data_IF_818447798749
#
_entry.id   IF_818447798749
#
_cell.length_a   1.000
_cell.length_b   1.000
_cell.length_c   1.000
_cell.angle_alpha   90.00
_cell.angle_beta   90.00
_cell.angle_gamma   90.00
#
_symmetry.space_group_name_H-M   'P 1'
#
loop_
_entity.id
_entity.type
_entity.pdbx_description
1 polymer ?
#
# COMPACT_ATOMS: atom_id res chain seq x y z
N UNK A 1 -25.42 -17.32 -28.85
CA UNK A 1 -24.74 -16.40 -29.51
C UNK A 1 -22.77 -15.79 -29.12
N UNK A 2 -22.05 -16.41 -29.75
CA UNK A 2 -20.97 -16.01 -28.92
C UNK A 2 -20.57 -14.64 -28.54
N UNK A 3 -19.67 -14.51 -27.17
CA UNK A 3 -19.58 -13.32 -26.69
C UNK A 3 -18.86 -12.26 -27.96
N UNK A 4 -17.85 -11.16 -27.05
CA UNK A 4 -17.62 -10.36 -27.63
C UNK A 4 -16.05 -10.25 -27.73
N UNK A 5 -15.40 -11.10 -26.97
CA UNK A 5 -13.87 -11.27 -27.00
C UNK A 5 -13.74 -12.89 -28.17
N UNK A 6 -12.90 -12.42 -29.00
CA UNK A 6 -12.29 -14.01 -29.43
C UNK A 6 -11.98 -14.57 -29.00
N UNK A 7 -10.67 -14.39 -27.72
CA UNK A 7 -9.92 -15.90 -27.15
C UNK A 7 -10.65 -16.16 -25.88
N UNK A 8 -11.96 -15.78 -25.70
CA UNK A 8 -12.75 -16.56 -24.24
C UNK A 8 -13.33 -17.78 -24.91
N UNK A 9 -13.50 -19.05 -23.91
CA UNK A 9 -14.23 -20.06 -24.19
C UNK A 9 -15.51 -20.12 -23.51
N UNK A 10 -16.79 -19.74 -24.10
CA UNK A 10 -17.73 -19.39 -22.66
C UNK A 10 -18.30 -20.01 -22.32
N UNK A 11 -17.71 -21.80 -23.42
CA UNK A 11 -18.48 -23.33 -22.25
C UNK A 11 -17.90 -23.49 -21.65
N UNK A 12 -16.54 -23.18 -21.53
CA UNK A 12 -15.40 -23.78 -20.18
C UNK A 12 -15.57 -23.93 -19.27
N UNK A 13 -16.03 -24.77 -18.30
CA UNK A 13 -16.26 -25.00 -16.47
C UNK A 13 -15.47 -23.47 -15.86
N UNK A 14 -14.55 -23.26 -16.16
CA UNK A 14 -13.54 -22.07 -15.70
C UNK A 14 -14.39 -20.59 -15.45
N UNK A 15 -14.86 -20.50 -17.27
CA UNK A 15 -15.43 -19.45 -17.64
C UNK A 15 -17.53 -19.46 -16.69
N UNK A 16 -17.63 -20.73 -16.83
CA UNK A 16 -19.23 -20.38 -16.19
C UNK A 16 -18.74 -20.54 -14.52
N UNK A 17 -17.49 -20.76 -14.27
CA UNK A 17 -17.40 -19.89 -12.57
C UNK A 17 -17.35 -18.94 -12.54
N UNK A 18 -16.05 -18.24 -13.42
CA UNK A 18 -15.89 -16.74 -12.79
C UNK A 18 -17.29 -15.99 -13.10
N UNK A 19 -17.99 -16.46 -14.14
CA UNK A 19 -19.45 -15.84 -14.61
C UNK A 19 -20.42 -15.64 -13.64
N UNK A 20 -20.28 -16.83 -12.76
CA UNK A 20 -20.94 -17.11 -11.28
C UNK A 20 -20.76 -16.25 -10.17
N UNK A 21 -19.15 -16.48 -10.16
CA UNK A 21 -18.54 -15.13 -9.27
C UNK A 21 -19.05 -13.77 -8.98
N UNK A 22 -18.83 -13.38 -11.00
CA UNK A 22 -19.20 -11.98 -10.84
C UNK A 22 -20.72 -11.70 -10.86
N UNK A 23 -21.26 -12.49 -11.25
CA UNK A 23 -22.67 -12.29 -10.94
C UNK A 23 -23.32 -12.73 -9.18
N UNK A 24 -22.69 -13.44 -8.59
CA UNK A 24 -22.89 -12.95 -6.92
C UNK A 24 -22.72 -11.69 -6.42
N UNK A 25 -21.39 -11.01 -6.90
CA UNK A 25 -21.05 -10.03 -6.70
C UNK A 25 -21.45 -8.79 -7.31
N UNK A 26 -21.73 -8.94 -8.23
CA UNK A 26 -22.70 -7.75 -9.17
C UNK A 26 -24.05 -7.64 -7.82
N UNK A 27 -24.90 -8.86 -8.06
CA UNK A 27 -26.60 -8.34 -7.00
C UNK A 27 -26.12 -8.15 -5.78
N UNK A 28 -24.66 -8.35 -5.22
CA UNK A 28 -24.85 -7.98 -3.52
C UNK A 28 -24.24 -6.17 -3.86
N UNK A 29 -23.85 -5.83 -5.03
CA UNK A 29 -23.40 -4.20 -5.38
C UNK A 29 -25.01 -3.44 -5.95
N UNK A 30 -26.13 -4.48 -6.02
CA UNK A 30 -27.58 -3.82 -6.55
C UNK A 30 -27.01 -3.44 -7.62
N UNK A 31 -26.34 -4.34 -8.85
CA UNK A 31 -26.73 -3.51 -10.13
C UNK A 31 -27.93 -3.89 -10.94
N UNK A 32 -28.70 -2.96 -11.36
CA UNK A 32 -29.90 -2.75 -11.39
C UNK A 32 -30.36 -4.04 -12.73
N UNK A 33 -30.02 -4.67 -13.68
CA UNK A 33 -30.38 -4.99 -14.84
C UNK A 33 -29.62 -6.58 -14.75
N UNK A 34 -28.38 -6.48 -14.00
CA UNK A 34 -27.94 -7.80 -13.79
C UNK A 34 -28.30 -9.08 -14.12
N UNK A 35 -29.54 -9.85 -13.89
CA UNK A 35 -30.46 -10.78 -14.19
C UNK A 35 -31.05 -11.34 -15.25
N UNK A 36 -30.97 -10.11 -16.00
CA UNK A 36 -31.34 -9.51 -17.56
C UNK A 36 -30.31 -9.96 -18.73
N UNK A 37 -28.77 -9.79 -18.31
CA UNK A 37 -27.98 -9.36 -18.82
C UNK A 37 -27.51 -10.89 -19.20
N UNK A 38 -27.15 -11.07 -20.41
CA UNK A 38 -26.48 -12.31 -20.93
C UNK A 38 -25.08 -12.72 -20.63
N UNK A 39 -24.47 -14.03 -20.13
CA UNK A 39 -23.90 -14.56 -19.41
C UNK A 39 -22.35 -14.38 -19.89
N UNK A 40 -22.44 -13.97 -21.56
CA UNK A 40 -21.30 -13.86 -22.40
C UNK A 40 -21.16 -12.36 -21.58
N UNK A 41 -21.93 -11.45 -21.63
CA UNK A 41 -21.55 -9.76 -21.22
C UNK A 41 -20.71 -10.02 -19.35
N UNK A 42 -20.83 -10.72 -19.12
CA UNK A 42 -20.56 -11.19 -17.35
C UNK A 42 -19.13 -11.67 -17.95
N UNK A 43 -18.93 -12.67 -18.79
CA UNK A 43 -17.79 -13.61 -18.99
C UNK A 43 -17.30 -12.27 -19.54
N UNK A 44 -17.59 -11.70 -20.84
CA UNK A 44 -16.27 -10.90 -21.57
C UNK A 44 -16.35 -9.42 -20.44
N UNK A 45 -16.93 -9.32 -18.95
CA UNK A 45 -16.41 -7.89 -18.17
C UNK A 45 -15.35 -8.36 -17.66
N UNK A 46 -15.43 -9.71 -17.06
CA UNK A 46 -14.29 -10.24 -16.64
C UNK A 46 -12.79 -10.32 -16.89
N UNK A 47 -12.77 -11.28 -18.03
CA UNK A 47 -11.99 -11.79 -19.42
C UNK A 47 -11.35 -10.03 -20.25
N UNK A 48 -11.95 -9.29 -20.22
CA UNK A 48 -11.39 -8.72 -20.40
C UNK A 48 -10.00 -7.57 -19.71
N UNK A 49 -10.12 -7.73 -18.44
CA UNK A 49 -9.67 -7.39 -17.06
C UNK A 49 -8.07 -8.26 -17.01
N UNK A 50 -8.42 -9.66 -16.84
CA UNK A 50 -7.90 -10.76 -16.90
C UNK A 50 -7.03 -11.19 -18.18
N UNK A 51 -7.41 -11.19 -18.93
CA UNK A 51 -6.43 -11.29 -20.17
C UNK A 51 -6.54 -10.29 -21.36
N UNK A 52 -5.20 -10.50 -22.43
CA UNK A 52 -5.49 -9.46 -22.84
C UNK A 52 -6.62 -9.89 -24.08
N UNK A 53 -8.02 -8.56 -24.38
CA UNK A 53 -8.85 -8.67 -25.51
C UNK A 53 -8.74 -8.69 -26.25
N UNK A 54 -9.71 -9.66 -27.23
CA UNK A 54 -8.94 -9.74 -28.44
C UNK A 54 -10.76 -9.56 -29.20
N UNK A 55 -10.82 -8.94 -29.87
CA UNK A 55 -12.23 -8.44 -30.02
C UNK A 55 -12.64 -9.24 -30.98
N UNK A 56 -13.67 -9.87 -30.89
CA UNK A 56 -14.39 -10.45 -32.67
C UNK A 56 -14.88 -9.66 -33.32
N UNK A 57 -14.37 -9.76 -35.07
CA UNK A 57 -15.35 -8.83 -35.76
C UNK A 57 -17.26 -9.06 -35.62
N UNK A 58 -17.52 -7.83 -35.81
CA UNK A 58 -18.95 -8.22 -35.74
C UNK A 58 -19.54 -9.04 -37.28
N UNK A 59 -20.93 -9.63 -36.52
CA UNK A 59 -21.37 -10.59 -36.76
C UNK A 59 -22.67 -10.04 -37.88
N UNK A 60 -22.99 -10.64 -38.92
CA UNK A 60 -24.04 -10.11 -39.78
C UNK A 60 -25.20 -10.40 -38.82
N UNK A 61 -26.37 -9.77 -38.55
CA UNK A 61 -27.72 -9.86 -37.84
C UNK A 61 -27.37 -10.03 -36.28
N UNK A 62 -25.66 -9.26 -35.75
CA UNK A 62 -26.15 -9.42 -34.44
C UNK A 62 -26.99 -8.44 -33.65
N UNK A 63 -27.42 -9.07 -32.50
CA UNK A 63 -28.53 -8.48 -31.53
C UNK A 63 -28.16 -7.11 -31.25
N UNK A 64 -28.90 -6.17 -30.93
CA UNK A 64 -28.48 -5.07 -30.34
C UNK A 64 -27.67 -5.20 -29.32
N UNK A 65 -28.24 -6.02 -28.19
CA UNK A 65 -27.67 -5.97 -26.95
C UNK A 65 -26.25 -6.35 -26.81
N UNK A 66 -26.09 -7.44 -27.81
CA UNK A 66 -24.64 -7.87 -28.33
C UNK A 66 -23.68 -6.61 -28.57
N UNK A 67 -24.34 -5.94 -29.86
CA UNK A 67 -23.67 -4.88 -30.26
C UNK A 67 -23.67 -3.70 -29.43
N UNK A 68 -24.75 -3.17 -28.94
CA UNK A 68 -24.43 -1.91 -28.17
C UNK A 68 -22.98 -2.39 -26.48
N UNK A 69 -23.47 -3.94 -26.51
CA UNK A 69 -22.05 -4.05 -25.57
C UNK A 69 -20.43 -4.04 -26.05
N UNK A 70 -21.06 -5.19 -27.38
CA UNK A 70 -20.11 -4.31 -28.31
C UNK A 70 -18.81 -3.06 -28.24
N UNK A 71 -19.68 -2.41 -28.22
CA UNK A 71 -19.68 -0.94 -28.59
C UNK A 71 -19.33 -0.36 -27.21
N UNK A 72 -19.53 -0.40 -26.18
CA UNK A 72 -18.99 -0.23 -24.59
C UNK A 72 -17.71 -0.54 -24.87
N UNK A 73 -16.95 -2.40 -24.93
CA UNK A 73 -16.24 -2.68 -24.26
C UNK A 73 -15.19 -2.46 -25.47
N UNK A 74 -15.34 -2.19 -27.18
CA UNK A 74 -14.32 -1.54 -27.88
C UNK A 74 -14.14 -0.01 -27.27
N UNK A 75 -14.90 0.70 -26.86
CA UNK A 75 -14.52 1.95 -26.37
C UNK A 75 -13.28 1.83 -25.31
N UNK A 76 -13.76 0.77 -24.18
CA UNK A 76 -13.29 0.97 -23.08
C UNK A 76 -11.70 0.44 -23.44
N UNK A 77 -11.65 -0.12 -24.48
CA UNK A 77 -10.28 -0.88 -24.17
C UNK A 77 -9.27 0.14 -25.25
N UNK A 78 -9.87 1.25 -26.52
CA UNK A 78 -9.54 1.82 -26.81
C UNK A 78 -9.16 3.20 -25.69
N UNK A 79 -9.42 3.34 -24.65
CA UNK A 79 -8.86 4.04 -23.50
C UNK A 79 -7.77 4.23 -23.49
N UNK A 80 -7.24 5.51 -22.50
CA UNK A 80 -6.33 5.62 -21.96
C UNK A 80 -6.28 4.33 -20.63
N UNK A 81 -7.30 4.75 -20.18
CA UNK A 81 -8.02 4.37 -18.36
C UNK A 81 -7.83 2.46 -18.90
N UNK A 82 -7.93 1.82 -19.69
CA UNK A 82 -7.65 0.47 -19.89
C UNK A 82 -6.25 0.31 -19.57
N UNK A 83 -5.34 0.86 -20.42
CA UNK A 83 -3.66 0.23 -20.32
C UNK A 83 -3.63 0.42 -18.44
N UNK A 84 -3.87 1.45 -17.85
CA UNK A 84 -3.19 1.45 -16.47
C UNK A 84 -3.71 0.56 -15.67
N UNK A 85 -5.75 0.31 -16.43
CA UNK A 85 -6.27 -0.89 -15.59
C UNK A 85 -5.64 -1.92 -15.70
N UNK A 86 -5.32 -2.29 -17.02
CA UNK A 86 -4.64 -3.46 -17.60
C UNK A 86 -3.57 -4.06 -16.74
N UNK A 87 -2.80 -2.87 -16.51
CA UNK A 87 -1.43 -3.41 -15.83
C UNK A 87 -1.29 -3.83 -14.20
N UNK A 88 -2.45 -3.96 -13.73
CA UNK A 88 -2.90 -4.22 -12.09
C UNK A 88 -3.82 -5.37 -12.52
N UNK A 89 -4.52 -5.28 -13.43
CA UNK A 89 -5.77 -6.75 -13.44
C UNK A 89 -5.32 -7.67 -13.91
N UNK A 90 -4.27 -7.78 -14.98
CA UNK A 90 -3.97 -8.75 -15.51
C UNK A 90 -3.58 -10.25 -14.69
N UNK A 91 -3.80 -10.95 -15.18
CA UNK A 91 -3.87 -12.71 -14.41
C UNK A 91 -4.17 -12.26 -13.03
N UNK A 92 -4.46 -11.42 -12.40
CA UNK A 92 -5.24 -11.18 -11.04
C UNK A 92 -6.86 -11.06 -11.16
N UNK A 93 -7.25 -12.32 -10.94
CA UNK A 93 -8.63 -13.00 -10.76
C UNK A 93 -9.38 -11.84 -10.35
N UNK A 94 -9.14 -11.88 -8.75
CA UNK A 94 -9.56 -10.61 -7.62
C UNK A 94 -9.95 -9.29 -8.54
N UNK A 95 -9.11 -8.46 -8.76
CA UNK A 95 -8.50 -7.43 -9.18
C UNK A 95 -9.67 -7.44 -10.18
N UNK A 96 -9.53 -8.28 -11.58
CA UNK A 96 -10.04 -8.59 -12.84
C UNK A 96 -11.97 -8.41 -12.27
N UNK A 97 -12.52 -9.23 -11.25
CA UNK A 97 -13.64 -9.19 -11.12
C UNK A 97 -14.21 -7.74 -10.55
N UNK A 98 -13.36 -7.16 -9.65
CA UNK A 98 -14.00 -5.79 -9.01
C UNK A 98 -14.11 -5.12 -10.49
N UNK A 99 -13.16 -5.07 -11.29
CA UNK A 99 -12.85 -4.06 -12.61
C UNK A 99 -14.41 -4.68 -13.43
N UNK A 100 -14.48 -5.71 -13.93
CA UNK A 100 -15.62 -6.12 -14.14
C UNK A 100 -16.97 -5.35 -13.65
N UNK A 101 -17.19 -5.86 -12.42
CA UNK A 101 -18.32 -4.77 -11.71
C UNK A 101 -18.54 -3.46 -12.08
N UNK A 102 -17.08 -2.79 -12.06
CA UNK A 102 -17.34 -1.53 -12.46
C UNK A 102 -18.02 -1.12 -13.91
N UNK A 103 -17.36 -2.02 -15.10
CA UNK A 103 -17.89 -1.98 -16.53
C UNK A 103 -19.30 -2.41 -16.28
N UNK A 104 -20.07 -3.04 -15.55
CA UNK A 104 -21.19 -3.36 -15.88
C UNK A 104 -21.83 -2.06 -14.75
N UNK A 105 -21.60 -1.39 -14.19
CA UNK A 105 -22.05 -0.43 -13.88
C UNK A 105 -22.31 0.53 -15.58
N UNK A 106 -21.20 0.62 -15.74
CA UNK A 106 -21.04 1.43 -17.30
C UNK A 106 -22.51 1.01 -18.62
N UNK A 107 -22.45 -0.49 -18.03
CA UNK A 107 -23.59 -0.99 -19.00
C UNK A 107 -24.87 -0.31 -18.25
N UNK A 108 -24.94 -0.99 -16.87
CA UNK A 108 -26.39 -0.28 -16.24
C UNK A 108 -26.73 0.46 -16.57
N UNK A 109 -26.10 1.45 -16.43
CA UNK A 109 -26.07 2.86 -16.79
C UNK A 109 -26.99 3.16 -17.68
N UNK A 110 -26.34 2.66 -19.06
CA UNK A 110 -26.64 3.00 -20.49
C UNK A 110 -28.03 2.12 -20.16
N UNK A 111 -28.26 1.15 -20.04
CA UNK A 111 -29.66 0.07 -20.22
C UNK A 111 -30.59 1.11 -19.25
N UNK A 112 -30.63 1.35 -18.26
CA UNK A 112 -30.88 3.09 -17.54
C UNK A 112 -31.70 3.71 -17.55
N UNK A 113 -30.68 4.54 -18.41
CA UNK A 113 -31.22 5.63 -19.63
C UNK A 113 -31.73 5.32 -20.49
N UNK A 114 -31.72 3.65 -21.41
CA UNK A 114 -32.39 3.63 -22.28
C UNK A 114 -34.00 3.80 -22.15
N UNK A 115 -34.12 3.03 -21.08
CA UNK A 115 -34.88 2.63 -20.07
C UNK A 115 -36.41 3.53 -19.47
N UNK A 116 -35.35 5.18 -19.22
CA UNK A 116 -36.26 6.02 -18.31
C UNK A 116 -36.61 7.51 -19.88
N UNK A 117 -35.51 7.40 -20.77
CA UNK A 117 -34.99 8.08 -22.02
C UNK A 117 -35.62 7.72 -23.12
N UNK A 118 -37.12 7.85 -24.08
CA UNK A 118 -37.20 7.27 -25.48
C UNK A 118 -36.15 8.02 -25.97
N UNK A 119 -35.72 9.33 -26.63
CA UNK A 119 -34.93 10.07 -27.19
C UNK A 119 -33.88 9.28 -27.14
N UNK A 120 -33.18 8.91 -25.81
CA UNK A 120 -31.44 8.37 -25.61
C UNK A 120 -32.03 6.95 -25.97
N UNK A 121 -32.70 6.19 -26.07
CA UNK A 121 -33.48 5.13 -26.69
C UNK A 121 -33.07 4.57 -28.39
N UNK A 122 -33.70 5.99 -28.76
CA UNK A 122 -33.64 5.94 -30.31
C UNK A 122 -32.17 6.57 -31.13
N UNK A 123 -31.73 7.27 -30.02
CA UNK A 123 -30.42 7.70 -30.69
C UNK A 123 -29.28 6.81 -30.16
N UNK A 124 -28.98 5.31 -29.18
CA UNK A 124 -28.84 4.05 -29.53
C UNK A 124 -29.01 2.98 -30.36
N UNK A 125 -30.27 2.97 -30.91
CA UNK A 125 -30.68 2.25 -31.65
C UNK A 125 -30.04 2.50 -33.20
N UNK A 126 -30.05 4.19 -33.74
CA UNK A 126 -29.82 4.87 -34.18
C UNK A 126 -28.07 4.87 -34.66
N UNK A 127 -27.52 4.61 -33.39
CA UNK A 127 -26.05 4.79 -33.54
C UNK A 127 -25.52 2.95 -33.73
N UNK A 128 -26.24 1.90 -33.21
CA UNK A 128 -26.03 0.64 -33.72
C UNK A 128 -26.51 0.17 -35.23
N UNK A 129 -27.81 0.82 -35.87
CA UNK A 129 -27.79 0.40 -37.46
C UNK A 129 -26.58 0.97 -38.08
N UNK A 130 -26.08 0.55 -39.11
CA UNK A 130 -25.02 0.80 -39.76
C UNK A 130 -24.98 1.22 -41.01
N UNK A 131 -26.52 1.21 -41.32
CA UNK A 131 -27.42 1.49 -42.94
C UNK A 131 -27.61 3.06 -43.19
N UNK A 132 -28.00 4.35 -41.91
CA UNK A 132 -28.26 5.74 -41.60
C UNK A 132 -27.39 6.52 -41.64
N UNK A 133 -27.26 7.12 -42.38
CA UNK A 133 -26.22 8.81 -42.69
C UNK A 133 -26.70 8.99 -41.52
N UNK A 134 -27.33 9.27 -40.38
CA UNK A 134 -27.92 9.49 -38.97
C UNK A 134 -26.88 9.02 -38.09
N UNK A 135 -26.24 7.88 -38.50
CA UNK A 135 -25.58 7.10 -37.43
C UNK A 135 -24.04 6.80 -36.45
N UNK A 136 -23.83 8.11 -37.74
CA UNK A 136 -22.49 8.73 -37.16
C UNK A 136 -22.27 9.57 -36.25
N UNK A 137 -23.45 10.94 -35.90
CA UNK A 137 -24.08 11.48 -35.50
C UNK A 137 -24.08 10.86 -33.80
N UNK A 138 -24.99 10.14 -34.06
CA UNK A 138 -25.68 9.21 -32.96
C UNK A 138 -24.88 8.55 -32.06
N UNK A 139 -23.77 8.03 -32.88
CA UNK A 139 -23.09 7.17 -32.55
C UNK A 139 -21.23 7.86 -31.99
N UNK A 140 -21.18 9.05 -32.22
CA UNK A 140 -20.06 10.27 -31.77
C UNK A 140 -20.78 10.88 -30.00
N UNK A 141 -22.27 10.88 -30.30
CA UNK A 141 -22.83 11.05 -29.04
C UNK A 141 -22.67 9.99 -28.29
N UNK A 142 -22.68 8.60 -28.84
CA UNK A 142 -23.07 7.71 -27.35
C UNK A 142 -22.02 7.30 -26.97
N UNK A 143 -20.56 7.37 -28.15
CA UNK A 143 -19.14 6.92 -27.57
C UNK A 143 -18.86 8.57 -27.22
N UNK A 144 -19.15 9.58 -26.31
CA UNK A 144 -18.73 10.94 -25.38
C UNK A 144 -19.90 10.12 -24.35
N UNK A 145 -20.99 9.80 -24.37
CA UNK A 145 -21.88 9.89 -23.19
C UNK A 145 -20.82 8.14 -22.48
N UNK A 146 -20.97 6.95 -23.03
CA UNK A 146 -20.01 6.13 -22.58
C UNK A 146 -18.45 6.35 -22.00
N UNK A 147 -17.93 7.54 -22.87
CA UNK A 147 -16.48 7.87 -22.41
C UNK A 147 -16.85 8.83 -21.14
N UNK A 148 -17.96 9.34 -20.62
CA UNK A 148 -18.19 10.06 -19.59
C UNK A 148 -18.46 9.12 -18.58
N UNK A 149 -19.33 8.06 -18.63
CA UNK A 149 -19.50 6.93 -17.72
C UNK A 149 -18.16 6.14 -17.56
N UNK A 150 -17.29 5.71 -18.80
CA UNK A 150 -16.20 4.75 -17.93
C UNK A 150 -15.16 5.91 -17.26
N UNK A 151 -15.06 7.09 -17.18
CA UNK A 151 -14.40 8.20 -16.43
C UNK A 151 -15.20 8.45 -15.14
N UNK A 152 -16.23 8.00 -15.10
CA UNK A 152 -16.76 8.41 -13.62
C UNK A 152 -16.69 7.05 -12.89
N UNK A 153 -16.92 5.94 -13.51
CA UNK A 153 -16.66 4.31 -12.57
C UNK A 153 -15.38 4.10 -13.07
N UNK A 154 -14.38 4.57 -13.37
CA UNK A 154 -13.09 3.92 -13.67
C UNK A 154 -12.07 4.73 -14.01
N UNK A 155 -12.13 6.33 -14.09
CA UNK A 155 -11.21 7.67 -14.38
C UNK A 155 -10.31 7.58 -13.09
N UNK A 156 -10.45 6.99 -12.13
CA UNK A 156 -9.84 7.17 -10.85
C UNK A 156 -8.77 6.26 -11.12
N UNK A 157 -8.67 5.35 -11.95
CA UNK A 157 -7.85 4.00 -11.71
C UNK A 157 -6.61 4.02 -11.63
N UNK A 158 -6.29 4.91 -12.59
CA UNK A 158 -4.75 5.32 -12.97
C UNK A 158 -3.96 5.69 -11.66
N UNK A 159 -4.68 6.35 -10.52
CA UNK A 159 -4.52 7.20 -8.90
C UNK A 159 -4.38 5.68 -8.16
N UNK A 160 -4.97 4.55 -8.32
CA UNK A 160 -4.94 3.75 -7.63
C UNK A 160 -3.78 2.83 -8.14
N UNK A 161 -4.08 2.41 -9.61
CA UNK A 161 -2.97 1.10 -9.89
C UNK A 161 -1.39 2.00 -9.77
N UNK A 162 -1.62 3.37 -9.71
CA UNK A 162 -0.04 4.00 -9.10
C UNK A 162 0.58 3.72 -7.79
N UNK A 163 -0.57 3.99 -7.00
CA UNK A 163 -0.71 3.47 -5.65
C UNK A 163 -0.02 2.35 -5.19
N UNK A 164 -0.92 1.60 -5.66
CA UNK A 164 -0.70 -0.25 -5.60
C UNK A 164 0.58 -0.52 -5.92
N UNK A 165 0.97 0.02 -7.39
CA UNK A 165 2.13 -0.27 -8.09
C UNK A 165 3.37 -0.17 -7.11
N UNK A 166 3.21 1.07 -6.61
CA UNK A 166 4.36 1.97 -5.06
C UNK A 166 4.43 0.97 -4.21
N UNK A 167 3.30 0.24 -3.73
CA UNK A 167 3.20 -0.05 -2.75
C UNK A 167 3.54 -1.54 -2.95
N UNK A 168 3.51 -2.64 -4.22
CA UNK A 168 3.69 -3.52 -4.27
C UNK A 168 5.47 -3.49 -4.28
N UNK A 169 6.22 -2.92 -4.83
CA UNK A 169 7.51 -2.35 -4.33
C UNK A 169 7.81 -2.41 -3.63
N UNK A 170 7.21 -1.72 -2.21
CA UNK A 170 7.83 -1.29 -1.13
C UNK A 170 7.31 -2.41 -0.24
N UNK A 171 6.17 -2.88 -0.50
CA UNK A 171 5.88 -4.08 0.74
C UNK A 171 5.59 -5.70 0.01
N UNK A 172 5.73 -5.69 -0.99
CA UNK A 172 5.53 -6.88 -1.61
C UNK A 172 4.31 -7.04 -2.36
N UNK A 173 4.22 -7.99 -3.06
CA UNK A 173 2.84 -8.31 -3.95
C UNK A 173 1.36 -8.53 -2.57
N UNK A 174 1.83 -9.52 -2.23
CA UNK A 174 0.37 -9.42 -1.20
C UNK A 174 -0.07 -8.44 -0.48
N UNK A 175 0.69 -7.31 0.22
CA UNK A 175 0.07 -5.94 0.46
C UNK A 175 -0.31 -5.05 -0.51
N UNK A 176 0.06 -5.68 -1.38
CA UNK A 176 -0.30 -4.38 -2.93
C UNK A 176 -1.88 -5.27 -3.21
N UNK A 177 -1.96 -6.14 -3.24
CA UNK A 177 -3.53 -7.06 -3.99
C UNK A 177 -4.24 -6.99 -2.97
N UNK A 178 -3.90 -6.90 -1.61
CA UNK A 178 -5.20 -6.33 -0.31
C UNK A 178 -5.36 -4.67 -0.29
N UNK A 179 -4.69 -4.02 -0.30
CA UNK A 179 -4.28 -2.49 -0.78
C UNK A 179 -5.17 -2.48 -2.16
N UNK A 180 -5.07 -3.01 -2.86
CA UNK A 180 -5.79 -2.92 -4.23
C UNK A 180 -7.26 -3.02 -4.09
N UNK A 181 -7.32 -4.37 -3.33
CA UNK A 181 -9.08 -4.92 -3.01
C UNK A 181 -9.61 -3.57 -2.13
N UNK A 182 -9.11 -2.70 -0.99
CA UNK A 182 -9.59 -1.79 -0.54
C UNK A 182 -9.46 -0.81 -0.59
N UNK A 183 -8.73 -0.38 -1.83
CA UNK A 183 -9.28 0.95 -2.85
C UNK A 183 -10.32 0.47 -3.82
N UNK A 184 -10.14 -0.33 -4.36
CA UNK A 184 -10.94 -0.76 -5.76
C UNK A 184 -12.56 -1.22 -4.85
N UNK A 185 -12.30 -2.48 -4.40
CA UNK A 185 -13.84 -2.79 -3.59
C UNK A 185 -15.15 -1.79 -3.38
N UNK A 186 -15.17 -0.55 -2.71
CA UNK A 186 -16.29 0.46 -2.44
C UNK A 186 -16.26 1.76 -3.88
N UNK A 187 -17.48 2.19 -3.66
CA UNK A 187 -17.09 3.37 -4.44
C UNK A 187 -16.64 4.71 -4.31
N UNK A 188 -16.60 5.39 -5.14
CA UNK A 188 -15.44 6.81 -4.92
C UNK A 188 -16.25 7.71 -3.81
N UNK A 189 -15.93 7.26 -2.59
CA UNK A 189 -15.76 8.34 -1.44
C UNK A 189 -14.93 9.31 -0.74
N UNK A 190 -14.97 9.92 -0.50
CA UNK A 190 -14.32 10.98 0.15
C UNK A 190 -12.79 10.33 1.31
N UNK A 191 -13.71 9.87 1.67
CA UNK A 191 -12.88 8.68 2.61
C UNK A 191 -11.54 7.89 1.43
N UNK A 192 -12.15 7.49 0.60
CA UNK A 192 -10.81 6.55 -0.28
C UNK A 192 -9.74 7.63 -0.49
N UNK A 193 -10.13 9.00 -1.03
CA UNK A 193 -9.48 10.13 -1.83
C UNK A 193 -8.72 10.01 -0.78
N UNK A 194 -8.74 10.15 0.35
CA UNK A 194 -8.22 10.46 1.74
C UNK A 194 -7.07 9.30 2.15
N UNK A 195 -7.53 8.05 2.32
CA UNK A 195 -6.78 6.79 2.33
C UNK A 195 -5.31 6.39 0.88
N UNK A 196 -6.00 7.01 -0.13
CA UNK A 196 -5.21 7.17 -1.15
C UNK A 196 -3.75 8.29 -0.81
N UNK A 197 -4.61 9.62 -0.65
CA UNK A 197 -3.75 10.64 -0.37
C UNK A 197 -2.61 9.90 0.86
N UNK A 198 -3.23 9.50 1.97
CA UNK A 198 -2.36 9.81 3.38
C UNK A 198 -1.66 8.25 2.60
N UNK A 199 -1.61 6.89 1.92
CA UNK A 199 -1.18 6.00 1.05
C UNK A 199 0.40 7.08 0.18
N UNK A 200 -0.10 7.85 -0.43
CA UNK A 200 0.74 8.23 -1.62
C UNK A 200 2.29 9.29 -0.50
N UNK A 201 1.31 9.65 0.80
CA UNK A 201 2.38 11.23 1.40
C UNK A 201 3.16 9.96 2.01
N UNK A 202 2.53 8.88 2.69
CA UNK A 202 3.30 7.51 3.65
C UNK A 202 4.58 6.86 2.91
N UNK A 203 4.35 6.35 0.95
CA UNK A 203 5.03 6.37 0.25
C UNK A 203 6.48 7.13 -0.29
N UNK A 204 6.22 8.49 -0.35
CA UNK A 204 6.46 9.42 -0.80
C UNK A 204 7.94 9.91 0.48
N UNK A 205 7.07 9.85 1.83
CA UNK A 205 8.55 10.13 2.97
C UNK A 205 9.16 8.98 3.05
N UNK A 206 8.64 7.29 3.47
CA UNK A 206 9.76 6.22 2.99
C UNK A 206 10.14 6.29 2.26
N UNK A 207 10.24 6.37 0.76
CA UNK A 207 11.29 6.90 -0.46
C UNK A 207 12.28 8.07 -0.16
N UNK A 208 11.99 9.26 -0.10
CA UNK A 208 12.89 10.05 0.63
C UNK A 208 13.12 10.06 1.65
N UNK A 209 12.90 9.66 2.81
CA UNK A 209 13.93 9.51 3.76
C UNK A 209 14.45 8.57 3.74
N UNK A 210 14.51 6.98 2.91
CA UNK A 210 15.20 5.61 2.64
C UNK A 210 16.59 6.90 1.86
N UNK A 211 16.39 7.48 0.92
CA UNK A 211 17.43 8.02 -0.01
C UNK A 211 18.45 8.86 0.69
N UNK A 212 17.57 9.72 1.58
CA UNK A 212 18.59 10.56 2.69
C UNK A 212 19.55 9.53 3.57
N UNK A 213 18.61 8.64 3.95
CA UNK A 213 19.42 7.69 5.04
C UNK A 213 20.58 6.89 4.35
N UNK A 214 20.50 6.54 3.53
CA UNK A 214 21.17 5.70 2.29
C UNK A 214 22.46 6.42 1.88
N UNK A 215 22.05 7.67 1.43
CA UNK A 215 23.53 8.54 1.24
C UNK A 215 23.81 9.51 2.56
N UNK A 216 23.33 9.54 3.53
CA UNK A 216 24.09 9.13 4.91
C UNK A 216 24.54 8.20 5.26
N UNK A 217 24.76 7.02 5.59
CA UNK A 217 24.98 5.49 6.06
C UNK A 217 26.09 5.15 5.24
N UNK A 218 26.14 5.93 3.66
CA UNK A 218 27.43 5.80 3.54
C UNK A 218 28.47 6.83 3.88
N UNK A 219 28.44 7.72 4.28
CA UNK A 219 29.67 8.97 5.53
C UNK A 219 29.74 7.88 6.81
N UNK A 220 28.53 7.37 7.80
CA UNK A 220 28.49 5.84 8.23
C UNK A 220 28.72 5.14 8.42
N UNK A 221 28.75 4.29 7.26
CA UNK A 221 28.99 3.07 6.71
C UNK A 221 29.66 2.15 7.23
N UNK A 222 30.45 2.47 7.96
CA UNK A 222 31.13 1.69 9.23
C UNK A 222 30.35 0.94 9.98
N UNK A 223 29.15 1.11 9.83
CA UNK A 223 28.14 0.82 11.00
C UNK A 223 27.24 -0.92 10.83
N UNK A 224 27.13 -0.61 9.39
CA UNK A 224 26.09 -1.83 9.19
C UNK A 224 26.49 -2.75 8.10
N UNK A 225 27.57 -3.40 8.71
CA UNK A 225 27.87 -4.97 8.43
C UNK A 225 29.22 -4.43 7.33
N UNK A 226 29.45 -3.50 6.84
CA UNK A 226 30.42 -2.97 6.49
C UNK A 226 32.17 -3.21 6.70
N UNK A 227 32.45 -4.13 6.05
CA UNK A 227 34.20 -4.01 5.85
C UNK A 227 34.39 -3.59 7.29
N UNK A 228 34.90 -3.35 8.55
CA UNK A 228 35.11 -2.88 9.33
C UNK A 228 36.60 -2.62 9.40
N UNK A 229 37.03 -3.49 8.21
CA UNK A 229 39.01 -3.49 8.60
C UNK A 229 39.19 -5.18 7.88
N UNK A 230 40.74 -5.31 7.26
CA UNK A 230 41.12 -6.32 6.96
C UNK A 230 41.48 -7.00 8.49
N UNK A 231 40.85 -8.21 9.15
CA UNK A 231 42.04 -9.02 10.17
C UNK A 231 42.66 -10.27 9.67
N UNK A 232 43.35 -11.23 10.32
CA UNK A 232 43.62 -12.30 10.27
C UNK A 232 42.31 -13.06 10.61
N UNK A 233 42.59 -14.30 10.20
CA UNK A 233 41.07 -15.72 10.04
C UNK A 233 41.62 -16.05 11.37
N UNK A 234 40.92 -16.39 12.47
CA UNK A 234 40.75 -16.97 13.50
C UNK A 234 39.97 -17.88 13.78
N UNK A 235 38.92 -18.16 12.98
CA UNK A 235 37.78 -19.25 12.60
C UNK A 235 38.06 -19.73 11.53
N UNK A 236 37.50 -21.08 11.05
CA UNK A 236 36.80 -21.74 9.76
C UNK A 236 36.03 -21.51 8.75
N UNK A 237 34.89 -20.64 10.02
CA UNK A 237 33.29 -19.91 9.40
C UNK A 237 33.65 -18.85 8.93
N UNK A 238 35.16 -18.34 9.26
CA UNK A 238 35.51 -16.73 8.51
C UNK A 238 35.59 -17.00 7.15
N UNK A 239 35.98 -17.83 6.21
CA UNK A 239 36.30 -18.50 4.42
C UNK A 239 35.62 -17.67 3.99
N UNK A 240 34.24 -17.61 4.02
CA UNK A 240 33.51 -17.14 3.34
C UNK A 240 33.58 -15.44 2.91
N UNK A 241 34.09 -15.08 4.38
CA UNK A 241 34.80 -13.50 4.27
C UNK A 241 36.26 -13.14 4.10
N UNK A 242 36.96 -14.52 3.16
CA UNK A 242 38.03 -13.95 2.62
C UNK A 242 38.41 -12.97 1.78
N UNK A 243 38.75 -12.18 2.05
CA UNK A 243 39.50 -11.30 0.81
C UNK A 243 39.59 -11.98 -0.24
N UNK A 244 39.61 -11.18 -1.63
CA UNK A 244 39.28 -11.46 -2.94
C UNK A 244 41.29 -12.00 -3.16
N UNK A 245 41.86 -11.22 -2.90
CA UNK A 245 43.54 -11.83 -2.96
C UNK A 245 43.67 -13.32 -2.28
N UNK A 246 42.95 -13.21 -1.30
CA UNK A 246 43.36 -14.36 -0.85
C UNK A 246 42.42 -15.89 -1.32
N UNK A 247 41.15 -15.83 -2.06
CA UNK A 247 40.59 -16.21 -2.76
C UNK A 247 41.95 -16.15 -4.06
N UNK A 248 41.82 -16.00 -4.34
CA UNK A 248 42.83 -15.73 -5.75
C UNK A 248 44.09 -17.10 -5.24
N UNK A 249 45.07 -16.63 -4.55
CA UNK A 249 45.51 -17.97 -3.88
C UNK A 249 45.43 -18.78 -3.89
N UNK A 250 43.87 -19.30 -2.93
CA UNK A 250 43.67 -20.45 -3.23
C UNK A 250 43.36 -20.91 -4.46
N UNK A 251 43.16 -19.97 -5.31
CA UNK A 251 43.00 -20.85 -6.81
C UNK A 251 43.74 -21.62 -7.24
N UNK A 252 44.91 -20.13 -7.44
CA UNK A 252 46.11 -20.34 -8.25
C UNK A 252 47.48 -20.33 -7.59
N UNK A 253 47.71 -20.12 -6.41
CA UNK A 253 48.78 -20.30 -5.87
C UNK A 253 48.80 -21.24 -4.37
N UNK A 254 47.91 -22.28 -4.60
CA UNK A 254 47.54 -23.75 -3.29
C UNK A 254 48.62 -23.68 -2.70
N UNK A 255 49.78 -24.41 -3.06
CA UNK A 255 50.87 -24.31 -1.55
C UNK A 255 51.17 -22.41 -0.73
N UNK A 256 51.08 -21.89 -1.54
CA UNK A 256 51.26 -20.45 -0.74
C UNK A 256 50.08 -20.33 0.50
N UNK A 257 48.84 -20.73 -0.19
CA UNK A 257 47.67 -20.74 0.31
C UNK A 257 47.39 -20.45 1.33
N UNK A 258 48.18 -22.48 1.60
CA UNK A 258 47.95 -23.36 2.55
C UNK A 258 49.13 -23.31 3.87
N UNK A 259 50.35 -22.62 3.46
CA UNK A 259 51.10 -22.16 4.63
C UNK A 259 50.70 -20.67 5.06
N UNK A 260 49.98 -19.91 4.29
CA UNK A 260 49.41 -18.94 5.41
C UNK A 260 47.78 -19.56 6.28
N UNK A 261 47.46 -20.55 5.33
CA UNK A 261 46.28 -20.97 6.32
C UNK A 261 47.29 -21.64 7.91
N UNK A 262 48.32 -22.31 7.41
CA UNK A 262 48.45 -23.26 8.48
C UNK A 262 49.56 -21.82 9.71
N UNK A 263 49.73 -21.17 9.16
CA UNK A 263 50.49 -19.66 9.73
C UNK A 263 49.76 -19.13 10.46
N UNK A 264 48.01 -19.14 9.84
CA UNK A 264 47.59 -18.06 10.45
C UNK A 264 47.09 -16.66 9.97
N UNK A 265 48.03 -16.87 8.73
CA UNK A 265 48.10 -15.59 8.32
C UNK A 265 46.60 -15.17 6.97
N UNK A 266 45.72 -15.89 7.07
CA UNK A 266 44.74 -15.42 6.39
C UNK A 266 44.08 -14.09 6.30
N UNK A 267 43.66 -13.58 5.07
CA UNK A 267 43.09 -12.25 5.43
C UNK A 267 41.87 -12.29 5.29
N UNK A 268 41.00 -11.92 6.26
CA UNK A 268 39.52 -11.82 6.14
C UNK A 268 38.80 -10.73 5.82
N UNK A 269 37.44 -10.14 5.59
CA UNK A 269 37.17 -9.03 5.84
C UNK A 269 36.74 -8.94 7.60
N UNK A 270 36.58 -7.95 8.11
CA UNK A 270 35.74 -7.85 9.79
C UNK A 270 34.75 -7.21 9.40
N UNK A 271 33.93 -8.10 10.14
CA UNK A 271 32.40 -7.58 9.74
C UNK A 271 32.11 -7.38 11.43
N UNK A 272 31.41 -6.14 11.55
CA UNK A 272 32.08 -5.64 12.49
C UNK A 272 29.93 -5.60 12.86
N UNK A 273 29.56 -6.66 13.91
CA UNK A 273 27.86 -6.97 14.11
C UNK A 273 27.61 -6.08 14.58
N UNK A 274 26.61 -5.03 13.58
CA UNK A 274 25.68 -3.62 13.56
C UNK A 274 24.61 -4.63 14.95
N UNK A 275 24.81 -4.03 16.16
CA UNK A 275 23.64 -4.75 16.75
C UNK A 275 22.15 -3.55 16.45
N UNK A 276 21.04 -4.28 16.27
CA UNK A 276 20.03 -3.40 15.11
C UNK A 276 19.46 -3.17 16.17
N UNK A 277 18.52 -2.57 16.30
CA UNK A 277 17.94 -1.44 17.33
C UNK A 277 17.09 -2.13 17.81
N UNK A 278 16.48 -2.41 19.63
CA UNK A 278 15.43 -2.88 20.02
C UNK A 278 14.54 -1.79 20.29
N UNK A 279 13.42 -1.84 19.39
CA UNK A 279 12.22 -0.71 19.46
C UNK A 279 11.01 -0.95 19.85
N UNK A 280 10.20 -0.67 21.01
CA UNK A 280 9.15 -0.59 20.97
C UNK A 280 8.18 0.79 21.05
N UNK A 281 7.35 1.17 19.90
CA UNK A 281 6.61 2.31 19.61
C UNK A 281 5.55 2.34 20.04
N UNK A 282 4.96 3.32 20.94
CA UNK A 282 3.24 3.45 20.81
C UNK A 282 2.82 4.27 19.73
N UNK A 283 2.07 4.46 19.17
CA UNK A 283 2.41 5.68 17.94
C UNK A 283 0.18 5.92 18.38
N UNK A 284 0.45 6.99 18.70
CA UNK A 284 -1.24 7.83 19.05
C UNK A 284 -1.79 7.91 17.30
N UNK A 285 -3.11 7.52 17.98
CA UNK A 285 -3.90 7.75 16.73
C UNK A 285 -5.53 8.88 16.84
N UNK A 286 -5.29 9.55 18.06
CA UNK A 286 -6.13 10.05 18.33
C UNK A 286 -6.66 11.06 17.18
N UNK A 287 -8.27 11.56 16.96
CA UNK A 287 -8.71 12.48 16.25
C UNK A 287 -7.68 13.52 15.67
N UNK A 288 -7.08 14.12 16.60
CA UNK A 288 -5.99 15.03 16.47
C UNK A 288 -4.56 14.92 15.49
N UNK A 289 -4.39 13.66 15.44
CA UNK A 289 -2.84 12.89 14.66
C UNK A 289 -3.48 12.98 13.30
N UNK A 290 -4.64 12.92 13.10
CA UNK A 290 -4.96 12.83 11.53
C UNK A 290 -4.79 14.14 10.82
N UNK A 291 -4.60 15.15 11.99
CA UNK A 291 -4.36 16.75 11.19
C UNK A 291 -3.14 16.89 10.77
N UNK A 292 -2.41 17.82 9.93
CA UNK A 292 -1.19 18.74 9.73
C UNK A 292 -0.86 19.15 10.98
N UNK A 293 0.11 19.41 11.10
CA UNK A 293 1.17 20.70 11.75
C UNK A 293 0.69 22.06 11.44
N UNK A 294 0.08 22.73 12.12
CA UNK A 294 -0.09 24.39 11.67
C UNK A 294 -1.14 24.54 10.49
N UNK A 295 -2.15 23.62 10.19
CA UNK A 295 -2.87 23.82 9.61
C UNK A 295 -4.17 23.09 9.86
N UNK A 296 -5.08 23.88 10.34
CA UNK A 296 -6.54 23.16 10.69
C UNK A 296 -7.28 22.78 9.57
N UNK A 297 -6.99 22.84 8.42
CA UNK A 297 -7.48 22.30 7.50
C UNK A 297 -7.05 20.42 6.94
N UNK A 298 -8.00 20.02 6.06
CA UNK A 298 -7.89 18.82 5.05
C UNK A 298 -7.57 19.53 3.72
N UNK A 299 -5.96 19.66 3.61
CA UNK A 299 -5.48 19.61 2.43
C UNK A 299 -5.13 18.12 1.67
N UNK A 300 -5.55 18.73 0.15
CA UNK A 300 -5.36 17.37 -0.40
C UNK A 300 -3.94 17.32 -0.61
N UNK A 301 -2.90 16.14 -0.29
CA UNK A 301 -1.67 15.69 -0.62
C UNK A 301 -1.03 16.68 0.82
N UNK A 302 -1.47 17.20 1.79
CA UNK A 302 -0.49 17.16 3.22
C UNK A 302 -0.36 16.10 3.66
N UNK A 303 0.67 16.13 4.75
CA UNK A 303 0.84 15.14 5.66
C UNK A 303 0.58 14.54 6.90
N UNK A 304 -0.28 14.08 7.25
CA UNK A 304 -0.81 14.10 8.80
C UNK A 304 0.04 13.49 9.62
N UNK A 305 0.14 14.08 10.99
CA UNK A 305 0.63 13.23 12.03
C UNK A 305 1.23 12.13 11.87
N UNK A 306 -0.69 11.23 12.35
CA UNK A 306 -0.21 9.73 12.26
C UNK A 306 0.54 9.15 11.16
N UNK A 307 0.10 9.30 9.52
CA UNK A 307 1.03 9.16 8.38
C UNK A 307 2.72 9.31 8.56
N UNK A 308 3.20 10.29 9.17
CA UNK A 308 4.29 10.54 9.22
C UNK A 308 4.73 9.97 10.79
N UNK A 309 4.34 9.49 11.72
CA UNK A 309 4.48 8.70 12.59
C UNK A 309 4.43 7.26 11.69
N UNK A 310 3.67 6.68 11.62
CA UNK A 310 3.49 5.32 10.55
C UNK A 310 4.42 5.11 9.61
N UNK A 311 5.21 6.73 8.97
CA UNK A 311 6.27 6.09 8.16
C UNK A 311 7.65 5.92 8.69
N UNK A 312 7.78 6.44 9.89
CA UNK A 312 9.00 6.47 10.85
C UNK A 312 9.13 4.82 11.53
N UNK A 313 7.50 4.05 11.50
CA UNK A 313 7.77 2.84 12.34
C UNK A 313 7.75 2.01 11.00
N UNK A 314 7.46 1.88 10.23
CA UNK A 314 7.85 1.37 8.45
C UNK A 314 9.19 1.19 8.12
N UNK A 315 10.04 2.56 8.52
CA UNK A 315 11.52 2.61 8.23
C UNK A 315 12.12 2.13 9.30
N UNK A 316 11.82 1.84 10.28
CA UNK A 316 12.49 1.51 11.58
C UNK A 316 12.50 0.14 10.51
N UNK A 317 11.15 -0.79 10.69
CA UNK A 317 10.78 -2.57 10.60
C UNK A 317 11.91 -2.63 9.06
N UNK A 318 11.67 -2.25 8.22
CA UNK A 318 12.09 -2.35 6.82
C UNK A 318 14.13 -2.49 7.50
N UNK A 319 14.83 -1.58 7.94
CA UNK A 319 16.25 -1.84 8.70
C UNK A 319 16.23 -2.70 9.40
N UNK A 320 15.19 -3.61 8.99
CA UNK A 320 15.25 -5.06 9.97
C UNK A 320 15.60 -4.97 11.46
N UNK A 321 15.43 -4.31 11.98
CA UNK A 321 15.53 -4.04 13.66
C UNK A 321 14.41 -4.84 14.41
N UNK A 322 14.54 -5.20 15.39
CA UNK A 322 13.48 -5.66 16.28
C UNK A 322 12.80 -4.91 16.77
N UNK A 323 11.50 -4.26 15.98
CA UNK A 323 10.28 -3.77 16.25
C UNK A 323 9.06 -3.89 16.73
N UNK A 324 8.34 -3.43 17.89
CA UNK A 324 7.33 -3.48 18.32
C UNK A 324 6.35 -2.76 18.36
N UNK A 325 5.36 -2.45 17.31
CA UNK A 325 4.84 -1.20 17.34
C UNK A 325 2.86 -1.66 18.36
N UNK A 326 2.47 -0.51 19.10
CA UNK A 326 1.29 -0.41 19.63
C UNK A 326 0.20 0.65 18.88
N UNK A 327 -0.79 0.62 18.36
CA UNK A 327 -1.57 1.82 17.93
C UNK A 327 -2.01 2.27 19.61
N UNK A 328 -2.42 3.02 19.75
CA UNK A 328 -3.45 3.46 21.10
C UNK A 328 -4.37 5.07 20.61
N UNK A 329 -5.23 5.25 21.17
CA UNK A 329 -6.38 6.11 21.88
C UNK A 329 -6.72 6.12 23.08
N UNK A 330 -7.67 6.20 23.35
CA UNK A 330 -8.58 6.18 24.48
C UNK A 330 -8.12 4.10 25.05
N UNK A 331 -8.28 3.54 23.87
CA UNK A 331 -7.64 2.35 24.05
C UNK A 331 -6.60 1.82 23.58
N UNK A 332 -6.16 0.65 24.23
CA UNK A 332 -4.64 -0.14 23.30
C UNK A 332 -4.73 -0.93 22.58
N UNK A 333 -4.47 -1.00 21.04
CA UNK A 333 -4.38 -1.87 20.02
C UNK A 333 -2.88 -3.02 20.35
N UNK A 334 -3.53 -4.21 19.71
CA UNK A 334 -2.77 -4.92 19.74
C UNK A 334 -0.96 -4.90 19.08
N UNK A 335 0.01 -5.82 19.56
CA UNK A 335 1.44 -5.17 19.21
C UNK A 335 1.45 -6.02 17.97
N UNK A 336 2.03 -5.19 16.77
CA UNK A 336 2.19 -5.40 15.70
C UNK A 336 3.89 -5.18 15.34
N UNK A 337 4.69 -6.20 14.69
CA UNK A 337 6.01 -6.62 14.68
C UNK A 337 6.85 -6.42 13.24
N UNK A 338 5.33 -6.93 12.13
CA UNK A 338 5.93 -6.15 10.82
C UNK A 338 5.11 -5.29 9.76
N UNK A 339 6.06 -4.90 8.99
CA UNK A 339 5.21 -3.55 8.28
C UNK A 339 3.83 -3.76 7.86
N UNK A 340 3.61 -5.22 6.91
CA UNK A 340 2.55 -5.17 6.31
C UNK A 340 1.58 -5.26 7.54
N UNK A 341 1.54 -4.89 8.63
CA UNK A 341 0.66 -5.25 9.84
C UNK A 341 0.67 -3.90 9.96
N UNK A 342 1.45 -2.87 10.18
CA UNK A 342 2.11 -1.87 10.61
C UNK A 342 0.79 -0.61 9.39
N UNK A 343 1.08 -1.13 8.25
CA UNK A 343 0.35 -0.52 6.93
C UNK A 343 -1.36 -0.78 7.23
N UNK A 344 -0.92 -2.05 7.29
CA UNK A 344 -3.35 -2.73 7.38
C UNK A 344 -3.26 -1.44 8.42
N UNK A 345 -2.99 -1.35 9.76
CA UNK A 345 -3.81 -0.45 10.84
C UNK A 345 -3.56 0.92 10.22
N UNK A 346 -2.90 1.50 9.64
CA UNK A 346 -2.74 2.86 9.07
C UNK A 346 -4.53 2.73 8.31
N UNK A 347 -4.24 1.92 7.67
CA UNK A 347 -5.64 1.99 6.43
C UNK A 347 -6.50 1.87 7.11
N UNK A 348 -7.21 1.17 8.18
CA UNK A 348 -8.36 0.75 8.80
C UNK A 348 -8.41 1.49 10.40
N UNK A 349 -7.53 2.53 10.38
CA UNK A 349 -7.87 3.66 11.42
C UNK A 349 -9.12 4.38 10.93
N UNK A 350 -10.04 4.62 12.00
CA UNK A 350 -10.98 5.37 11.80
C UNK A 350 -10.39 6.39 12.68
N UNK A 351 -10.29 8.17 12.09
CA UNK A 351 -10.01 9.08 13.39
C UNK A 351 -11.28 9.16 14.44
N UNK A 352 -11.45 8.59 15.03
CA UNK A 352 -12.76 8.82 16.28
C UNK A 352 -11.51 8.22 17.82
N UNK A 353 -11.90 9.50 18.38
CA UNK A 353 -11.37 8.99 20.24
C UNK A 353 -10.24 9.80 20.65
N UNK A 354 -10.83 10.15 21.82
CA UNK A 354 -9.35 11.09 23.03
C UNK A 354 -8.31 10.10 23.04
N UNK A 355 -7.04 11.07 23.53
CA UNK A 355 -5.74 10.47 24.41
C UNK A 355 -5.88 10.10 25.27
N UNK A 356 -5.08 8.63 25.53
CA UNK A 356 -4.74 8.44 27.07
C UNK A 356 -3.22 7.73 26.84
N UNK A 357 -2.24 8.25 27.29
CA UNK A 357 -1.10 8.44 27.28
C UNK A 357 -0.55 7.53 28.26
N UNK A 358 -1.19 7.56 29.38
CA UNK A 358 -0.91 6.77 30.93
C UNK A 358 -1.62 5.63 30.67
N UNK A 359 -2.37 5.17 30.00
CA UNK A 359 -2.52 3.70 29.59
C UNK A 359 -1.92 3.00 28.78
N UNK A 360 -1.72 3.65 27.58
CA UNK A 360 -0.98 3.28 26.94
C UNK A 360 0.65 2.87 27.35
N UNK A 361 1.21 3.63 27.60
CA UNK A 361 2.39 3.23 28.66
C UNK A 361 2.12 2.39 29.51
N UNK A 362 1.33 2.03 30.52
CA UNK A 362 0.57 1.53 31.29
C UNK A 362 0.65 -0.11 30.53
N UNK A 363 0.22 -0.36 29.51
CA UNK A 363 -0.37 -1.32 28.62
C UNK A 363 1.35 -1.63 28.37
N UNK A 364 2.38 -0.94 27.88
CA UNK A 364 3.87 -1.38 27.22
C UNK A 364 4.64 -2.24 28.41
N UNK A 365 4.08 -1.46 29.65
CA UNK A 365 4.67 -1.60 30.95
C UNK A 365 4.55 -3.40 30.88
N UNK A 366 3.20 -3.44 31.10
CA UNK A 366 2.97 -5.02 31.09
C UNK A 366 2.80 -5.89 30.12
N UNK A 367 3.27 -5.37 28.86
CA UNK A 367 3.96 -6.18 27.77
C UNK A 367 5.59 -6.47 27.95
N UNK A 368 6.19 -6.14 28.87
CA UNK A 368 7.36 -5.96 29.11
C UNK A 368 7.47 -6.92 30.37
N UNK A 369 6.62 -6.87 31.30
CA UNK A 369 6.65 -7.84 32.60
C UNK A 369 5.93 -9.27 31.79
N UNK A 370 5.27 -9.36 30.91
CA UNK A 370 4.70 -10.57 30.18
C UNK A 370 5.81 -11.21 29.56
N UNK A 371 6.66 -10.24 28.48
CA UNK A 371 7.75 -10.96 27.64
C UNK A 371 9.29 -10.46 27.97
N UNK A 372 9.90 -11.27 29.13
CA UNK A 372 10.78 -10.59 29.65
C UNK A 372 11.79 -9.95 28.18
N UNK A 373 12.12 -10.30 27.18
CA UNK A 373 12.68 -10.16 25.89
C UNK A 373 12.24 -8.37 25.34
N UNK A 374 11.46 -8.10 25.83
CA UNK A 374 11.16 -6.67 25.24
C UNK A 374 11.64 -5.51 26.65
N UNK A 375 11.91 -5.94 27.69
CA UNK A 375 12.76 -5.49 28.99
C UNK A 375 14.13 -4.59 28.40
N UNK A 376 14.55 -4.81 27.02
CA UNK A 376 15.46 -4.53 26.57
C UNK A 376 15.36 -3.45 25.44
N UNK A 377 14.29 -2.94 25.33
CA UNK A 377 13.81 -2.41 24.06
C UNK A 377 13.77 -1.01 24.82
N UNK A 378 14.08 0.32 23.93
CA UNK A 378 13.99 0.95 23.81
C UNK A 378 12.81 1.49 23.46
N UNK A 379 11.50 2.28 24.58
CA UNK A 379 10.02 2.77 24.54
C UNK A 379 9.97 3.78 23.78
N UNK A 380 9.44 4.27 22.48
CA UNK A 380 9.29 5.56 21.56
C UNK A 380 7.95 5.56 21.91
N UNK A 381 7.48 6.98 22.25
CA UNK A 381 6.15 7.06 22.21
C UNK A 381 6.03 8.57 21.25
N UNK A 382 5.16 8.37 20.48
CA UNK A 382 4.85 8.98 19.25
C UNK A 382 3.16 10.01 19.66
N UNK A 383 3.31 11.24 19.62
CA UNK A 383 1.97 11.77 19.83
C UNK A 383 2.00 13.60 19.82
N UNK A 384 0.75 14.28 19.55
CA UNK A 384 1.17 15.31 20.19
C UNK A 384 0.66 16.45 20.91
N UNK A 385 0.27 15.11 22.25
CA UNK A 385 0.53 15.41 23.53
C UNK A 385 -0.58 16.05 24.10
N UNK A 386 -1.79 15.87 23.17
CA UNK A 386 -3.04 16.35 23.31
C UNK A 386 -3.99 15.57 24.62
N UNK A 387 -3.20 15.57 25.85
CA UNK A 387 -3.82 14.50 26.70
C UNK A 387 -3.40 15.32 28.08
N UNK A 388 -4.24 15.70 29.02
CA UNK A 388 -4.60 16.49 29.93
C UNK A 388 -4.29 16.06 31.41
N UNK A 389 -4.76 14.63 31.17
CA UNK A 389 -4.80 13.78 32.30
C UNK A 389 -3.32 13.00 32.52
N UNK A 390 -2.59 13.21 31.99
CA UNK A 390 -0.93 12.31 31.63
C UNK A 390 -0.71 12.20 33.48
N UNK A 391 -0.33 11.32 33.96
CA UNK A 391 0.16 10.59 35.21
C UNK A 391 1.79 10.60 34.74
N UNK A 392 3.21 11.52 35.22
CA UNK A 392 3.92 11.34 35.47
C UNK A 392 4.68 10.21 35.75
N UNK A 393 4.09 9.13 37.19
CA UNK A 393 4.56 8.61 37.67
C UNK A 393 5.01 7.42 36.29
N UNK A 394 3.99 6.94 35.58
CA UNK A 394 3.93 6.06 34.43
C UNK A 394 5.64 6.09 33.84
N UNK A 395 5.90 7.44 33.34
CA UNK A 395 7.42 7.49 33.10
C UNK A 395 8.40 6.71 33.44
N UNK A 396 8.81 7.26 34.98
CA UNK A 396 9.46 6.50 36.22
C UNK A 396 9.34 5.32 36.02
N UNK A 397 8.25 4.58 36.26
CA UNK A 397 8.26 3.23 36.35
C UNK A 397 8.55 2.77 34.51
N UNK A 398 7.71 3.39 33.54
CA UNK A 398 8.99 2.88 32.23
C UNK A 398 9.85 2.59 31.99
N UNK A 399 10.38 3.79 32.46
CA UNK A 399 12.70 3.88 32.45
C UNK A 399 13.09 3.05 33.60
N UNK A 400 12.29 2.42 34.69
CA UNK A 400 13.12 0.66 35.35
C UNK A 400 12.86 -0.74 34.33
N UNK A 401 11.94 -0.29 33.51
CA UNK A 401 11.56 -1.68 32.65
C UNK A 401 12.38 -1.89 31.70
N UNK A 402 11.71 -0.26 30.43
CA UNK A 402 12.95 -0.18 28.80
C UNK A 402 14.40 0.34 29.36
N UNK A 403 15.04 -0.04 28.06
CA UNK A 403 16.58 0.74 28.71
C UNK A 403 16.31 1.86 28.49
N UNK A 404 15.76 2.95 27.69
CA UNK A 404 15.21 3.90 27.99
C UNK A 404 14.14 4.53 27.08
N UNK A 405 13.37 5.69 27.63
CA UNK A 405 12.29 5.96 27.16
C UNK A 405 12.11 7.81 26.62
N UNK A 406 11.71 7.63 25.17
CA UNK A 406 12.24 8.88 24.40
C UNK A 406 10.14 9.32 24.38
N UNK A 407 9.51 10.58 23.71
CA UNK A 407 8.64 10.57 23.40
C UNK A 407 9.02 11.81 22.14
N UNK A 408 8.25 11.40 21.19
CA UNK A 408 8.48 12.67 20.23
C UNK A 408 7.11 12.76 19.81
N UNK A 409 6.79 14.72 20.03
CA UNK A 409 5.70 15.67 20.33
C UNK A 409 5.72 16.48 19.11
N UNK A 410 4.76 16.09 18.13
CA UNK A 410 4.41 16.53 16.70
C UNK A 410 3.25 17.47 16.66
N UNK A 411 4.01 18.61 16.55
CA UNK A 411 2.78 19.79 16.19
C UNK A 411 2.59 20.19 17.64
N UNK A 412 2.31 19.43 18.79
CA UNK A 412 2.06 19.85 20.11
C UNK A 412 2.97 20.19 20.94
N UNK A 413 2.53 20.32 22.47
CA UNK A 413 3.69 20.98 23.31
C UNK A 413 2.23 19.90 24.44
N UNK A 414 3.51 19.29 25.41
CA UNK A 414 3.04 19.10 26.97
C UNK A 414 4.13 19.21 27.92
N UNK A 415 3.68 19.67 28.45
CA UNK A 415 4.76 20.55 29.99
C UNK A 415 5.40 19.15 30.92
N UNK A 416 4.15 18.22 30.94
CA UNK A 416 4.19 16.79 32.03
C UNK A 416 4.93 16.16 31.23
N UNK A 417 4.94 16.11 30.17
CA UNK A 417 5.77 14.76 29.40
C UNK A 417 7.66 15.29 29.22
N UNK A 418 7.31 16.50 28.78
CA UNK A 418 8.86 16.94 28.54
C UNK A 418 9.28 17.26 29.87
N UNK A 419 9.00 17.44 31.36
CA UNK A 419 9.61 17.29 32.58
C UNK A 419 9.68 15.97 32.74
N UNK A 420 9.10 15.15 32.20
CA UNK A 420 8.92 14.02 32.96
C UNK A 420 9.98 12.77 31.99
N UNK A 421 10.54 12.73 30.42
CA UNK A 421 11.01 11.83 29.67
C UNK A 421 11.87 13.12 28.48
N UNK A 422 12.73 12.00 27.95
CA UNK A 422 13.59 12.61 26.71
C UNK A 422 12.72 12.82 25.80
N UNK A 423 12.74 14.42 25.44
CA UNK A 423 11.53 14.91 24.24
C UNK A 423 11.67 15.26 23.39
N UNK A 424 11.91 14.90 21.97
CA UNK A 424 12.31 15.28 20.44
C UNK A 424 10.43 16.11 20.08
N UNK A 425 10.79 17.13 19.70
CA UNK A 425 9.71 18.23 19.20
C UNK A 425 9.79 17.97 17.84
N UNK A 426 8.57 17.82 16.48
CA UNK A 426 8.77 18.13 15.58
C UNK A 426 7.64 19.16 15.05
N UNK A 427 8.03 19.78 14.30
CA UNK A 427 7.13 21.26 14.16
C UNK A 427 6.88 21.18 12.38
N UNK A 428 7.81 20.25 12.13
CA UNK A 428 7.76 19.75 10.82
C UNK A 428 7.64 18.41 9.63
N UNK A 429 6.54 18.15 8.89
CA UNK A 429 6.60 16.65 9.00
C UNK A 429 7.12 16.83 7.51
N UNK A 430 8.12 16.43 7.33
CA UNK A 430 8.90 16.37 6.16
C UNK A 430 10.00 15.12 6.40
N UNK A 431 11.01 14.31 5.05
CA UNK A 431 11.62 13.54 5.55
C UNK A 431 12.85 13.29 5.68
N UNK A 432 13.06 14.77 6.28
CA UNK A 432 14.52 15.53 7.02
C UNK A 432 13.96 15.15 8.32
N UNK A 433 12.60 15.59 8.89
CA UNK A 433 12.36 15.26 10.23
C UNK A 433 12.37 14.01 10.74
N UNK A 434 11.95 13.01 9.89
CA UNK A 434 12.36 11.67 9.86
C UNK A 434 13.58 11.20 10.20
N UNK A 435 14.51 11.67 9.10
CA UNK A 435 15.94 11.31 9.26
C UNK A 435 16.86 11.49 10.75
N UNK A 436 16.10 12.70 11.08
CA UNK A 436 16.49 13.36 12.57
C UNK A 436 16.28 12.42 13.27
N UNK A 437 15.06 12.10 13.58
CA UNK A 437 14.28 11.13 14.51
C UNK A 437 15.18 10.09 14.37
N UNK A 438 15.19 9.17 13.36
CA UNK A 438 15.94 8.28 13.13
C UNK A 438 17.53 8.07 13.51
N UNK A 439 18.19 8.72 13.58
CA UNK A 439 19.71 9.09 13.96
C UNK A 439 19.19 9.38 15.80
N UNK A 440 18.47 10.20 16.30
CA UNK A 440 18.28 10.30 17.80
C UNK A 440 17.58 8.92 18.47
N UNK A 441 17.05 8.03 17.90
CA UNK A 441 16.28 7.21 18.17
C UNK A 441 17.88 5.83 18.65
#
# INVERSE_FOLDING_TARGET
VPGVLANVDYEEPLTKYRVREVLIEARRHSIGYIDKMKQEVLADSFYVHYRQPILRMPIDNEDMETSLWRFVVSTYVRSETYNDVAKITRLNGRLSRIMALKLLKVYNSILSKMDRNEAFRQMVESAMDQRDSTSRESRANLEREVKSLINFYVGNMKKVGDTVNRVRMLFGESVGHEIADILLSTDIDPYRLRLISMLNSLIRLIVDARYVVDTVSDVDAERVGVVGGVKRMTKASELRDMMPSERLLMKFAKPVFAYKLAMGNVLVRERKAVRKPKIYMLIDKSGSMFYTVNVNIFEVGAISKITWATALAVILAMKGGNLAVRFFDQQVYPILTNKKDIVRMLLSLIPLGGTDITNAVRAAIQDAADKASLRNYKLVIITDGEDDNVDPSVFNKAKTVFRSVKVILVGGENSVIENSTDTIKIQELSSESLTHVIKKI
#
